data_IF_188185159250
#
_entry.id   IF_188185159250
#
_cell.length_a   1.000
_cell.length_b   1.000
_cell.length_c   1.000
_cell.angle_alpha   90.00
_cell.angle_beta   90.00
_cell.angle_gamma   90.00
#
_symmetry.space_group_name_H-M   'P 1'
#
loop_
_entity.id
_entity.type
_entity.pdbx_description
1 polymer ?
#
# COMPACT_ATOMS: atom_id res chain seq x y z
N UNK A 1 13.09 -19.99 -10.24
CA UNK A 1 11.41 -20.22 -10.84
C UNK A 1 11.61 -19.24 -12.12
N UNK A 2 11.60 -19.14 -13.00
CA UNK A 2 11.39 -17.88 -13.79
C UNK A 2 9.97 -17.60 -14.34
N UNK A 3 9.17 -16.30 -13.45
CA UNK A 3 7.88 -16.22 -13.50
C UNK A 3 7.88 -15.48 -14.74
N UNK A 4 6.50 -15.79 -15.15
CA UNK A 4 6.22 -15.39 -16.48
C UNK A 4 6.52 -14.00 -16.45
N UNK A 5 7.02 -13.02 -17.96
CA UNK A 5 7.58 -11.91 -18.00
C UNK A 5 6.55 -10.70 -17.13
N UNK A 6 5.35 -10.82 -17.67
CA UNK A 6 4.25 -10.08 -17.05
C UNK A 6 3.54 -10.36 -15.65
N UNK A 7 3.89 -11.21 -14.91
CA UNK A 7 4.05 -11.84 -13.49
C UNK A 7 5.17 -10.91 -12.70
N UNK A 8 6.82 -10.46 -13.50
CA UNK A 8 7.50 -9.73 -12.96
C UNK A 8 7.07 -8.38 -13.18
N UNK A 9 6.23 -7.99 -13.94
CA UNK A 9 5.85 -6.33 -14.39
C UNK A 9 4.79 -6.06 -13.45
N UNK A 10 3.97 -7.22 -13.20
CA UNK A 10 2.99 -6.45 -11.77
C UNK A 10 3.63 -6.34 -10.72
N UNK A 11 4.14 -7.31 -10.47
CA UNK A 11 5.02 -7.29 -8.94
C UNK A 11 5.79 -5.78 -8.76
N UNK A 12 6.57 -5.26 -10.10
CA UNK A 12 6.97 -4.51 -10.04
C UNK A 12 6.25 -2.99 -10.20
N UNK A 13 5.47 -3.05 -10.66
CA UNK A 13 4.22 -2.10 -10.79
C UNK A 13 3.98 -1.88 -9.19
N UNK A 14 3.45 -3.18 -8.56
CA UNK A 14 2.59 -3.50 -7.33
C UNK A 14 4.05 -2.53 -6.11
N UNK A 15 5.05 -2.87 -6.63
CA UNK A 15 6.51 -2.40 -5.51
C UNK A 15 6.14 -0.63 -5.83
N UNK A 16 6.18 0.16 -6.75
CA UNK A 16 6.04 1.24 -7.09
C UNK A 16 5.05 2.30 -6.40
N UNK A 17 3.92 1.34 -6.80
CA UNK A 17 2.60 1.71 -6.45
C UNK A 17 2.25 1.37 -4.52
N UNK A 18 2.48 -0.02 -4.12
CA UNK A 18 3.27 0.30 -2.83
C UNK A 18 4.07 1.39 -1.89
N UNK A 19 5.02 1.44 -2.49
CA UNK A 19 6.39 2.59 -1.98
C UNK A 19 5.41 3.96 -2.23
N UNK A 20 4.38 4.38 -3.24
CA UNK A 20 3.84 5.91 -3.48
C UNK A 20 2.90 5.91 -2.12
N UNK A 21 2.09 5.08 -2.46
CA UNK A 21 1.03 5.29 -1.07
C UNK A 21 1.11 4.87 0.39
N UNK A 22 2.54 4.18 0.26
CA UNK A 22 2.71 3.85 1.93
C UNK A 22 2.20 2.41 1.97
N UNK A 23 1.81 1.48 0.97
CA UNK A 23 1.52 0.20 1.43
C UNK A 23 2.46 -1.18 1.30
N UNK A 24 2.22 -1.79 1.96
CA UNK A 24 2.97 -3.25 1.47
C UNK A 24 3.03 -3.79 0.58
N UNK A 25 3.91 -3.49 -0.26
CA UNK A 25 3.83 -4.37 -2.18
C UNK A 25 3.17 -5.68 -2.10
N UNK A 26 4.17 -6.42 -1.10
CA UNK A 26 3.42 -8.34 -0.84
C UNK A 26 2.37 -8.12 -0.60
N UNK A 27 1.75 -7.13 0.28
CA UNK A 27 -0.21 -7.34 0.82
C UNK A 27 -0.73 -7.07 -0.64
N UNK A 28 -0.36 -6.11 -2.12
CA UNK A 28 -0.52 -5.72 -3.30
C UNK A 28 -0.84 -7.07 -4.17
N UNK A 29 0.13 -7.68 -3.93
CA UNK A 29 0.97 -8.88 -5.00
C UNK A 29 0.02 -10.20 -4.08
N UNK A 30 -0.43 -10.08 -2.25
CA UNK A 30 -1.16 -11.07 -2.29
C UNK A 30 -3.03 -10.84 -2.59
N UNK A 31 -3.16 -9.49 -2.65
CA UNK A 31 -4.32 -9.37 -3.25
C UNK A 31 -4.88 -9.73 -4.66
N UNK A 32 -4.02 -9.41 -5.46
CA UNK A 32 -3.77 -9.85 -7.07
C UNK A 32 -3.89 -11.11 -7.27
N UNK A 33 -3.08 -11.70 -6.36
CA UNK A 33 -3.46 -13.34 -6.58
C UNK A 33 -4.72 -13.91 -6.28
N UNK A 34 -5.27 -13.45 -5.36
CA UNK A 34 -6.54 -14.00 -4.65
C UNK A 34 -7.61 -12.92 -5.51
N UNK A 35 -7.73 -12.07 -6.20
CA UNK A 35 -8.51 -12.13 -6.89
C UNK A 35 -8.51 -12.39 -8.37
N UNK A 36 -7.68 -12.67 -9.03
CA UNK A 36 -7.22 -12.80 -10.54
C UNK A 36 -6.74 -14.25 -10.56
N UNK A 37 -5.67 -14.09 -9.94
CA UNK A 37 -4.49 -15.05 -10.18
C UNK A 37 -3.64 -14.22 -10.96
N UNK A 38 -3.36 -12.90 -10.58
CA UNK A 38 -3.09 -12.22 -11.84
C UNK A 38 -2.96 -12.00 -13.42
N UNK A 39 -5.10 -12.15 -13.78
CA UNK A 39 -5.36 -11.96 -15.00
C UNK A 39 -6.00 -10.66 -15.32
N UNK A 40 -5.45 -9.84 -15.68
CA UNK A 40 -5.72 -8.67 -16.12
C UNK A 40 -7.38 -8.47 -16.97
N UNK A 41 -7.52 -9.45 -17.52
CA UNK A 41 -8.78 -9.60 -17.91
C UNK A 41 -10.03 -10.94 -17.44
N UNK A 42 -9.90 -10.74 -16.39
CA UNK A 42 -10.79 -11.79 -15.27
C UNK A 42 -11.65 -10.65 -15.17
N UNK A 43 -12.72 -11.46 -15.22
CA UNK A 43 -14.29 -11.55 -15.10
C UNK A 43 -15.32 -12.44 -14.36
N UNK A 44 -15.72 -11.73 -12.75
CA UNK A 44 -16.31 -12.49 -11.72
C UNK A 44 -17.48 -12.47 -12.24
N UNK A 45 -18.13 -13.85 -11.88
CA UNK A 45 -19.98 -13.53 -11.68
C UNK A 45 -20.71 -12.26 -11.79
N UNK A 46 -20.29 -11.68 -10.48
CA UNK A 46 -20.41 -10.09 -10.13
C UNK A 46 -20.48 -9.26 -11.20
N UNK A 47 -19.59 -9.14 -12.04
CA UNK A 47 -19.38 -8.63 -12.96
C UNK A 47 -18.35 -7.40 -12.72
N UNK A 48 -16.93 -8.05 -11.18
CA UNK A 48 -15.95 -7.45 -11.07
C UNK A 48 -15.01 -7.30 -12.18
N UNK A 49 -14.32 -6.62 -12.94
CA UNK A 49 -12.92 -7.10 -13.92
C UNK A 49 -11.74 -6.61 -13.54
N UNK A 50 -10.54 -7.93 -14.17
CA UNK A 50 -9.23 -7.30 -14.08
C UNK A 50 -8.58 -8.04 -12.60
N UNK A 51 -7.39 -7.41 -12.89
CA UNK A 51 -6.22 -8.12 -12.13
C UNK A 51 -6.80 -7.88 -9.92
N UNK A 52 -7.43 -6.86 -9.60
CA UNK A 52 -7.70 -5.98 -8.92
C UNK A 52 -9.38 -6.16 -8.48
N UNK A 53 -9.59 -6.75 -9.75
CA UNK A 53 -11.02 -7.04 -9.73
C UNK A 53 -12.24 -5.92 -9.02
N UNK A 54 -11.56 -4.71 -9.69
CA UNK A 54 -12.88 -3.33 -9.11
C UNK A 54 -13.69 -3.80 -9.96
N UNK A 55 -15.04 -3.10 -9.19
CA UNK A 55 -16.48 -3.28 -9.63
C UNK A 55 -16.30 -2.04 -10.70
N UNK A 56 -17.31 -2.18 -11.84
CA UNK A 56 -17.48 -1.26 -12.70
C UNK A 56 -17.66 0.00 -11.66
N UNK A 57 -18.40 0.67 -11.23
CA UNK A 57 -18.94 1.40 -10.63
C UNK A 57 -17.50 2.19 -10.27
N UNK A 58 -17.10 1.47 -9.15
CA UNK A 58 -15.96 1.60 -8.55
C UNK A 58 -14.73 2.19 -9.61
N UNK A 59 -14.71 1.55 -10.38
CA UNK A 59 -13.38 1.86 -11.84
C UNK A 59 -14.09 3.40 -12.28
N UNK A 60 -15.03 3.73 -12.36
CA UNK A 60 -15.25 4.85 -13.23
C UNK A 60 -15.26 6.20 -11.84
N UNK A 61 -15.47 5.18 -10.39
CA UNK A 61 -14.92 6.68 -9.30
C UNK A 61 -13.55 6.77 -9.52
N UNK A 62 -13.06 5.84 -9.96
CA UNK A 62 -11.53 6.05 -9.47
C UNK A 62 -11.22 6.36 -11.09
N UNK A 63 -11.82 6.84 -11.93
CA UNK A 63 -11.63 7.49 -13.44
C UNK A 63 -10.20 6.28 -13.94
N UNK A 64 -10.30 4.88 -14.17
CA UNK A 64 -9.55 4.21 -14.37
C UNK A 64 -10.64 2.90 -15.15
N UNK A 65 -9.55 2.57 -16.64
CA UNK A 65 -9.77 1.19 -16.97
C UNK A 65 -9.13 0.16 -16.39
N UNK A 66 -10.05 -0.73 -16.18
CA UNK A 66 -10.02 -1.87 -14.94
C UNK A 66 -9.24 -3.03 -15.43
N UNK A 67 -9.65 -3.25 -16.94
CA UNK A 67 -8.44 -3.83 -17.82
C UNK A 67 -6.77 -3.56 -17.37
N UNK A 68 -6.87 -2.59 -17.33
CA UNK A 68 -5.13 -1.91 -17.56
C UNK A 68 -4.35 -2.08 -16.22
N UNK A 69 -3.48 -3.01 -16.24
CA UNK A 69 -3.19 -3.40 -15.11
C UNK A 69 -2.36 -2.10 -14.23
N UNK A 70 -1.99 -1.64 -14.70
CA UNK A 70 -0.89 -0.45 -13.63
C UNK A 70 -2.42 0.79 -13.77
N UNK A 71 -3.13 0.67 -14.20
CA UNK A 71 -4.10 1.90 -13.78
C UNK A 71 -4.95 0.85 -12.43
N UNK A 72 -5.32 -0.09 -12.81
CA UNK A 72 -6.03 -1.09 -11.86
C UNK A 72 -4.92 -1.48 -10.72
N UNK A 73 -3.39 -1.33 -10.42
CA UNK A 73 -2.52 -1.70 -9.43
C UNK A 73 -2.59 -0.94 -8.67
N UNK A 74 -2.52 0.44 -9.35
CA UNK A 74 -2.27 1.82 -8.87
C UNK A 74 -3.22 2.32 -7.88
N UNK A 75 -4.40 2.18 -8.18
CA UNK A 75 -5.73 2.65 -7.74
C UNK A 75 -6.13 1.84 -6.39
N UNK A 76 -5.71 0.09 -6.52
CA UNK A 76 -6.02 -0.83 -5.51
C UNK A 76 -5.06 -0.57 -4.45
N UNK A 77 -3.80 0.08 -4.88
CA UNK A 77 -2.99 0.77 -3.68
C UNK A 77 -3.29 2.11 -2.81
N UNK A 78 -3.92 2.73 -3.83
CA UNK A 78 -4.55 4.07 -3.42
C UNK A 78 -6.24 3.94 -2.28
N UNK A 79 -6.67 2.87 -3.06
CA UNK A 79 -7.88 1.95 -1.79
C UNK A 79 -7.44 1.46 -0.75
N UNK A 80 -6.71 0.89 -0.52
CA UNK A 80 -6.17 0.45 0.22
C UNK A 80 -5.31 0.97 1.58
N UNK A 81 -5.15 1.93 0.67
CA UNK A 81 -4.51 2.81 1.52
C UNK A 81 -5.46 3.75 2.41
N UNK A 82 -6.40 4.66 1.89
CA UNK A 82 -7.90 5.07 2.28
C UNK A 82 -8.45 3.84 3.66
N UNK A 83 -8.36 2.91 3.09
CA UNK A 83 -8.82 1.33 3.97
C UNK A 83 -8.23 1.42 5.00
N UNK A 84 -6.87 1.64 5.08
CA UNK A 84 -5.98 1.73 6.43
C UNK A 84 -5.88 2.49 7.41
N UNK A 85 -6.36 3.81 6.61
CA UNK A 85 -6.29 5.20 7.74
C UNK A 85 -7.71 4.97 7.97
N UNK A 86 -8.87 4.73 7.85
CA UNK A 86 -10.12 4.56 8.40
C UNK A 86 -10.14 3.32 9.19
N UNK A 87 -9.66 2.08 9.20
CA UNK A 87 -9.70 0.65 10.17
C UNK A 87 -8.45 1.03 10.93
N UNK A 88 -7.42 1.66 10.97
CA UNK A 88 -6.12 1.39 11.18
C UNK A 88 -5.28 -0.13 11.27
N UNK A 89 -6.26 -0.67 11.05
CA UNK A 89 -4.81 -2.53 10.67
C UNK A 89 -5.55 -2.76 9.09
N UNK A 90 -4.53 -3.55 8.86
CA UNK A 90 -4.34 -4.48 6.80
C UNK A 90 -5.74 -5.22 7.58
N UNK A 91 -5.74 -6.32 8.29
CA UNK A 91 -6.70 -6.96 8.03
C UNK A 91 -8.30 -6.51 8.47
N UNK A 92 -8.87 -5.29 8.87
CA UNK A 92 -10.06 -4.66 8.73
C UNK A 92 -9.99 -3.92 7.43
N UNK A 93 -8.54 -3.23 6.79
CA UNK A 93 -9.12 -2.61 5.20
C UNK A 93 -9.54 -4.38 4.57
N UNK A 94 -8.53 -5.14 4.63
CA UNK A 94 -9.26 -6.25 3.33
C UNK A 94 -10.37 -7.03 3.72
N UNK A 95 -10.81 -6.92 5.06
CA UNK A 95 -12.39 -7.00 4.77
C UNK A 95 -13.64 -6.14 4.46
N UNK A 96 -12.80 -4.81 4.55
CA UNK A 96 -14.16 -3.95 4.08
C UNK A 96 -13.72 -3.02 2.49
N UNK A 97 -12.44 -3.88 1.85
CA UNK A 97 -12.09 -3.95 0.76
C UNK A 97 -13.49 -5.21 0.28
N UNK A 98 -13.53 -6.81 0.44
CA UNK A 98 -14.00 -7.85 0.06
C UNK A 98 -15.97 -7.18 0.57
N UNK A 99 -15.83 -6.80 1.41
CA UNK A 99 -17.36 -6.73 2.14
C UNK A 99 -17.74 -5.69 1.95
N UNK A 100 -17.36 -3.84 1.35
CA UNK A 100 -17.63 -3.04 1.64
C UNK A 100 -17.36 -2.32 2.58
N UNK A 101 -17.27 -1.09 2.80
CA UNK A 101 -17.06 -0.23 3.85
C UNK A 101 -18.14 0.03 4.97
N UNK A 102 -19.60 0.62 3.76
CA UNK A 102 -20.48 0.35 4.75
C UNK A 102 -20.99 -1.02 5.53
N UNK A 103 -20.17 -1.85 5.28
CA UNK A 103 -20.55 -3.06 6.02
C UNK A 103 -19.89 -3.22 7.35
N UNK A 104 -18.69 -2.96 6.78
CA UNK A 104 -17.97 -3.26 7.79
C UNK A 104 -17.73 -2.16 9.04
N UNK A 105 -18.17 -0.63 8.59
CA UNK A 105 -18.74 0.57 9.64
C UNK A 105 -19.87 0.05 10.48
N UNK A 106 -20.60 -0.62 9.95
CA UNK A 106 -21.48 -0.96 10.46
C UNK A 106 -21.12 -2.02 11.53
N UNK A 107 -20.73 -3.15 11.30
CA UNK A 107 -19.52 -4.43 12.23
C UNK A 107 -19.24 -3.66 12.80
N UNK A 108 -17.99 -2.39 13.11
CA UNK A 108 -17.64 -2.42 13.96
C UNK A 108 -18.14 -1.59 15.31
N UNK A 109 -19.29 -1.21 14.81
CA UNK A 109 -20.34 -0.61 15.87
C UNK A 109 -21.38 -1.26 16.25
N UNK A 110 -21.50 -2.40 15.46
CA UNK A 110 -23.21 -3.24 16.37
C UNK A 110 -22.25 -5.02 16.39
N UNK A 111 -21.58 -5.17 15.78
CA UNK A 111 -21.36 -6.56 15.24
C UNK A 111 -21.58 -7.55 14.09
N UNK A 112 -22.43 -6.37 13.15
CA UNK A 112 -23.75 -6.88 12.03
C UNK A 112 -23.15 -5.77 10.93
N UNK A 113 -23.35 -6.36 9.91
CA UNK A 113 -23.44 -5.88 8.64
C UNK A 113 -24.55 -5.04 8.63
N UNK A 114 -24.87 -4.05 7.30
CA UNK A 114 -26.18 -3.02 7.47
C UNK A 114 -27.32 -3.48 7.55
N UNK A 115 -27.47 -4.89 6.75
CA UNK A 115 -28.85 -5.24 6.97
C UNK A 115 -28.94 -6.36 7.89
N UNK A 116 -27.99 -6.31 9.26
CA UNK A 116 -28.18 -7.01 10.52
C UNK A 116 -27.78 -8.36 9.91
N UNK A 117 -26.67 -8.68 9.26
CA UNK A 117 -26.35 -10.05 8.76
C UNK A 117 -25.22 -10.06 9.59
N UNK A 118 -24.37 -10.99 9.89
CA UNK A 118 -23.23 -11.04 10.18
C UNK A 118 -21.74 -11.47 9.28
N UNK A 119 -20.86 -11.08 9.67
CA UNK A 119 -19.39 -10.88 8.56
C UNK A 119 -19.90 -12.11 7.74
N UNK A 120 -19.86 -12.65 6.47
CA UNK A 120 -19.59 -13.44 5.79
C UNK A 120 -18.48 -14.31 6.39
N UNK A 121 -18.62 -15.82 5.92
CA UNK A 121 -16.91 -16.44 6.46
C UNK A 121 -16.06 -16.17 5.24
N UNK A 122 -16.46 -16.05 4.34
CA UNK A 122 -15.32 -15.74 3.35
C UNK A 122 -14.59 -14.51 2.88
N UNK A 123 -15.28 -13.31 4.01
CA UNK A 123 -14.95 -12.10 4.19
C UNK A 123 -14.00 -12.53 5.37
N UNK A 124 -14.33 -13.36 6.48
CA UNK A 124 -13.51 -13.61 7.52
C UNK A 124 -11.87 -14.26 7.23
N UNK A 125 -12.43 -15.02 6.65
CA UNK A 125 -11.19 -15.81 5.98
C UNK A 125 -10.33 -14.94 4.45
N UNK A 126 -11.10 -14.19 4.07
CA UNK A 126 -9.74 -13.35 3.29
C UNK A 126 -8.45 -12.96 3.46
N UNK A 127 -8.17 -12.14 4.69
CA UNK A 127 -7.15 -11.62 5.11
C UNK A 127 -6.19 -12.52 5.11
N UNK A 128 -6.77 -13.70 5.82
CA UNK A 128 -5.54 -14.67 5.35
C UNK A 128 -5.02 -15.74 4.38
N UNK A 129 -5.96 -15.87 3.92
CA UNK A 129 -5.41 -15.76 1.96
C UNK A 129 -4.89 -15.02 1.30
N UNK A 130 -5.00 -14.22 1.77
CA UNK A 130 -4.15 -12.46 1.16
C UNK A 130 -2.61 -12.79 1.68
N UNK A 131 -2.88 -12.83 3.16
CA UNK A 131 -1.68 -13.00 3.64
C UNK A 131 -0.65 -14.32 3.32
N UNK A 132 -1.39 -15.19 3.48
CA UNK A 132 -0.46 -16.53 2.72
C UNK A 132 -0.27 -16.02 0.98
N UNK A 133 -1.10 -15.72 -0.05
CA UNK A 133 -0.64 -15.50 -0.77
C UNK A 133 0.65 -14.52 -1.21
N UNK A 134 1.07 -13.25 -0.11
CA UNK A 134 1.72 -12.18 -0.18
C UNK A 134 3.31 -12.96 0.65
N UNK A 135 2.78 -14.16 1.40
CA UNK A 135 4.17 -14.86 2.19
C UNK A 135 4.74 -15.82 1.14
N UNK A 136 4.33 -16.59 0.08
CA UNK A 136 4.09 -17.52 -1.06
C UNK A 136 5.10 -16.40 -2.10
N UNK A 137 4.58 -15.07 -2.09
CA UNK A 137 5.33 -14.79 -3.02
C UNK A 137 6.76 -13.40 -2.74
N UNK A 138 7.01 -13.57 -1.62
CA UNK A 138 8.17 -12.63 -0.71
C UNK A 138 8.96 -13.84 -0.23
N UNK A 139 9.04 -15.17 -0.75
CA UNK A 139 10.03 -16.20 -0.90
C UNK A 139 9.77 -17.06 0.91
N UNK A 140 8.86 -16.75 0.98
CA UNK A 140 8.23 -17.76 2.33
C UNK A 140 7.92 -16.71 3.50
N UNK A 141 8.91 -15.43 3.53
CA UNK A 141 8.77 -14.77 4.66
C UNK A 141 7.68 -13.19 4.78
N UNK A 142 6.75 -12.89 5.49
CA UNK A 142 6.65 -11.82 5.46
C UNK A 142 7.24 -11.14 5.92
N UNK A 143 7.20 -9.31 5.68
CA UNK A 143 7.89 -8.42 6.13
C UNK A 143 7.62 -7.94 7.35
N UNK A 144 8.01 -7.62 8.20
CA UNK A 144 7.69 -7.28 9.39
C UNK A 144 6.25 -5.95 9.53
N UNK A 145 6.13 -5.27 8.68
CA UNK A 145 4.86 -4.60 8.68
C UNK A 145 3.78 -5.33 8.20
N UNK A 146 3.41 -6.63 7.92
CA UNK A 146 2.36 -7.39 7.44
C UNK A 146 2.34 -8.35 8.61
N UNK A 147 3.58 -8.95 9.08
CA UNK A 147 3.43 -10.17 10.21
C UNK A 147 2.90 -9.94 11.05
N UNK A 148 2.98 -8.55 11.66
CA UNK A 148 1.73 -8.06 13.02
C UNK A 148 0.89 -8.26 12.63
N UNK A 149 -0.08 -7.97 11.05
CA UNK A 149 -1.47 -7.88 10.89
C UNK A 149 -1.70 -9.20 10.54
N UNK A 150 -1.18 -10.09 10.32
CA UNK A 150 -1.18 -11.51 9.72
C UNK A 150 -0.91 -12.49 11.43
N UNK A 151 -0.50 -11.50 12.67
CA UNK A 151 -0.84 -12.18 13.78
C UNK A 151 -2.13 -12.36 14.93
N UNK A 152 -2.92 -10.96 14.55
CA UNK A 152 -3.81 -10.28 15.31
C UNK A 152 -5.07 -11.28 14.71
N UNK A 153 -4.99 -12.28 14.33
CA UNK A 153 -6.44 -13.17 13.96
C UNK A 153 -6.23 -14.00 15.30
N UNK A 154 -5.56 -14.18 16.02
CA UNK A 154 -5.39 -14.97 17.19
C UNK A 154 -6.01 -14.37 18.47
N UNK A 155 -6.15 -13.02 18.23
CA UNK A 155 -6.92 -12.52 19.64
C UNK A 155 -7.85 -11.97 19.45
N UNK A 156 -9.33 -12.70 18.92
CA UNK A 156 -10.39 -12.24 18.58
C UNK A 156 -11.15 -12.81 19.28
N UNK A 157 -11.04 -13.05 20.40
CA UNK A 157 -12.29 -13.21 21.56
C UNK A 157 -11.94 -12.38 23.07
N UNK A 158 -12.84 -11.38 23.01
CA UNK A 158 -13.31 -10.48 24.28
C UNK A 158 -11.60 -9.80 24.40
N UNK A 159 -11.76 -8.39 23.90
CA UNK A 159 -11.35 -7.39 24.43
C UNK A 159 -12.49 -6.61 25.67
N UNK A 160 -12.50 -6.87 26.78
CA UNK A 160 -13.41 -6.50 27.93
C UNK A 160 -12.87 -5.24 28.24
N UNK A 161 -14.74 -4.61 28.43
CA UNK A 161 -14.62 -3.23 29.10
C UNK A 161 -13.93 -3.45 30.04
N UNK A 162 -12.99 -2.37 30.77
CA UNK A 162 -12.99 -1.57 31.86
C UNK A 162 -11.84 -0.29 31.47
N UNK A 163 -12.06 0.63 31.60
CA UNK A 163 -13.14 1.65 32.73
C UNK A 163 -12.77 2.80 32.61
N UNK A 164 -13.96 3.76 33.28
CA UNK A 164 -13.75 4.82 33.88
C UNK A 164 -13.75 6.52 32.97
N UNK A 165 -14.21 7.49 32.61
CA UNK A 165 -14.95 7.81 33.77
C UNK A 165 -15.58 9.23 32.80
N UNK A 166 -17.26 9.77 33.44
CA UNK A 166 -18.32 10.86 33.74
C UNK A 166 -18.58 11.11 32.25
N UNK A 167 -19.89 10.77 32.04
CA UNK A 167 -21.09 11.19 32.61
C UNK A 167 -21.43 12.71 32.31
N UNK A 168 -22.43 13.17 31.10
CA UNK A 168 -23.37 14.16 31.57
C UNK A 168 -24.64 13.83 30.63
N UNK A 169 -25.72 14.02 30.81
CA UNK A 169 -26.83 13.46 30.54
C UNK A 169 -27.63 14.20 29.16
N UNK A 170 -28.52 14.00 28.94
CA UNK A 170 -29.55 14.79 28.15
C UNK A 170 -29.72 15.35 27.01
N UNK A 171 -30.37 14.71 26.20
CA UNK A 171 -31.24 15.31 24.99
C UNK A 171 -32.18 14.94 24.06
N UNK A 172 -32.98 14.85 24.11
CA UNK A 172 -34.50 14.32 23.73
C UNK A 172 -35.05 15.12 22.53
N UNK A 173 -35.14 14.74 21.23
CA UNK A 173 -35.84 15.58 20.21
C UNK A 173 -35.55 14.92 18.51
N UNK A 174 -35.93 14.33 17.52
CA UNK A 174 -36.30 15.22 16.49
C UNK A 174 -35.67 15.50 15.52
N UNK A 175 -35.49 14.75 13.98
CA UNK A 175 -35.57 15.45 12.98
C UNK A 175 -34.76 16.54 12.09
N UNK A 176 -34.00 15.27 11.42
CA UNK A 176 -33.64 15.82 9.54
C UNK A 176 -32.32 16.95 10.10
N UNK A 177 -31.39 16.44 9.18
CA UNK A 177 -30.30 17.49 8.38
C UNK A 177 -30.34 16.96 6.78
N UNK A 178 -30.40 17.82 6.17
CA UNK A 178 -30.24 17.60 4.80
C UNK A 178 -28.85 17.02 4.00
N UNK A 179 -28.84 16.48 2.91
CA UNK A 179 -27.43 15.86 2.00
C UNK A 179 -27.46 17.41 1.24
N UNK A 180 -26.39 17.89 1.96
CA UNK A 180 -25.16 19.54 0.91
C UNK A 180 -24.75 19.88 1.73
N UNK A 181 -23.78 18.96 2.91
CA UNK A 181 -22.55 20.09 3.78
C UNK A 181 -21.71 18.81 3.11
N UNK A 182 -20.55 18.04 2.35
CA UNK A 182 -19.20 17.72 2.21
C UNK A 182 -18.20 18.90 1.73
N UNK A 183 -17.82 19.63 2.58
CA UNK A 183 -16.45 20.66 2.00
C UNK A 183 -15.49 19.51 1.82
N UNK A 184 -14.68 19.50 1.21
CA UNK A 184 -13.05 18.42 1.38
C UNK A 184 -12.49 19.33 1.95
N UNK A 185 -11.88 18.69 2.90
CA UNK A 185 -10.84 18.92 3.82
C UNK A 185 -9.37 19.07 2.79
N UNK A 186 -8.73 20.23 2.61
CA UNK A 186 -7.19 20.17 2.15
C UNK A 186 -6.06 19.81 2.92
N UNK A 187 -5.64 18.81 2.71
CA UNK A 187 -4.34 17.85 3.36
C UNK A 187 -4.04 18.20 3.96
N UNK A 188 -2.74 18.28 4.62
CA UNK A 188 -1.52 19.26 4.89
C UNK A 188 -0.63 18.81 3.79
N UNK A 189 0.26 19.83 3.34
CA UNK A 189 1.36 19.53 3.05
C UNK A 189 2.37 18.91 3.95
N UNK A 190 2.90 17.91 2.98
CA UNK A 190 3.74 16.54 3.75
C UNK A 190 4.86 17.08 3.55
N UNK A 191 6.15 17.50 4.26
CA UNK A 191 7.57 17.92 3.88
C UNK A 191 8.43 17.05 3.52
N UNK A 192 9.05 17.35 2.33
CA UNK A 192 10.30 16.51 1.48
C UNK A 192 11.49 15.33 2.84
N UNK A 193 11.80 15.06 2.95
CA UNK A 193 12.76 14.33 3.77
C UNK A 193 13.75 14.99 3.76
N UNK A 194 15.03 15.10 4.89
CA UNK A 194 16.34 15.49 5.27
C UNK A 194 17.01 15.08 4.15
N UNK A 195 18.21 15.36 4.14
CA UNK A 195 19.42 14.79 3.56
C UNK A 195 20.07 13.77 3.97
N UNK A 196 19.89 13.45 5.16
CA UNK A 196 20.26 12.13 6.13
C UNK A 196 19.54 11.23 5.85
N UNK A 197 18.08 11.46 5.90
CA UNK A 197 17.12 10.31 5.97
C UNK A 197 17.24 9.88 4.49
N UNK A 198 17.64 10.48 3.36
CA UNK A 198 17.85 10.11 1.85
C UNK A 198 18.99 9.29 2.07
N UNK A 199 20.40 9.73 2.44
CA UNK A 199 21.45 9.38 2.84
C UNK A 199 21.18 7.64 3.69
N UNK A 200 20.40 7.46 4.46
CA UNK A 200 19.76 6.13 5.35
C UNK A 200 19.19 4.98 4.65
N UNK A 201 18.17 6.00 4.14
CA UNK A 201 17.52 5.18 2.54
C UNK A 201 18.36 4.41 1.73
N UNK A 202 19.12 4.93 1.26
CA UNK A 202 19.56 4.25 0.34
C UNK A 202 21.01 3.20 0.53
N UNK A 203 21.23 3.27 2.22
CA UNK A 203 22.21 2.62 2.66
C UNK A 203 21.33 1.24 3.17
N UNK A 204 20.11 1.99 3.13
CA UNK A 204 19.57 0.25 3.49
C UNK A 204 19.11 -0.14 2.32
N UNK A 205 18.75 -0.01 0.83
CA UNK A 205 19.19 -0.61 0.00
C UNK A 205 20.23 -1.56 -0.48
N UNK A 206 21.29 -1.32 -0.38
CA UNK A 206 22.23 -1.71 -0.72
C UNK A 206 22.85 -2.97 0.58
N UNK A 207 22.20 -2.90 2.17
CA UNK A 207 21.96 -3.93 2.51
C UNK A 207 21.21 -5.56 2.70
N UNK A 208 20.47 -5.28 1.45
CA UNK A 208 19.87 -6.21 0.99
C UNK A 208 19.52 -7.46 0.54
N UNK A 209 20.96 -7.46 -0.03
CA UNK A 209 21.26 -8.79 -1.43
C UNK A 209 20.51 -8.91 -2.61
N UNK A 210 20.22 -7.44 -3.05
CA UNK A 210 19.60 -7.42 -4.47
C UNK A 210 20.71 -8.00 -5.39
N UNK A 211 19.96 -8.60 -6.61
CA UNK A 211 20.95 -8.54 -7.76
C UNK A 211 21.53 -7.08 -8.22
N UNK A 212 22.81 -7.44 -8.27
CA UNK A 212 23.71 -5.81 -8.82
C UNK A 212 22.58 -5.18 -9.56
N UNK A 213 21.85 -5.78 -11.38
CA UNK A 213 21.40 -5.24 -11.92
C UNK A 213 19.81 -4.61 -11.24
N UNK A 214 19.61 -4.88 -10.38
CA UNK A 214 18.31 -4.47 -9.77
C UNK A 214 18.97 -3.05 -8.71
N UNK A 215 19.45 -3.61 -7.89
CA UNK A 215 20.25 -2.35 -7.53
C UNK A 215 20.43 -1.31 -8.09
N UNK A 216 21.39 -1.69 -9.32
CA UNK A 216 21.91 -0.59 -10.27
C UNK A 216 20.35 0.36 -10.65
N UNK A 217 19.71 -0.26 -10.97
CA UNK A 217 18.29 0.01 -11.51
C UNK A 217 16.75 0.99 -10.60
N UNK A 218 17.18 0.46 -9.47
CA UNK A 218 16.18 1.16 -8.38
C UNK A 218 17.35 2.42 -7.61
N UNK A 219 18.62 2.64 -7.51
CA UNK A 219 19.23 3.42 -7.35
C UNK A 219 19.20 4.43 -8.84
N UNK A 220 19.46 4.06 -9.92
CA UNK A 220 18.90 5.19 -11.16
C UNK A 220 17.34 5.15 -10.80
N UNK A 221 16.52 4.49 -10.43
CA UNK A 221 15.29 5.26 -10.42
C UNK A 221 14.66 6.40 -9.84
N UNK A 222 15.24 5.90 -7.98
CA UNK A 222 15.70 7.12 -7.11
C UNK A 222 16.08 8.55 -7.55
N UNK A 223 17.48 8.58 -8.23
CA UNK A 223 17.82 9.44 -8.90
C UNK A 223 16.81 10.64 -9.93
N UNK A 224 16.44 9.88 -10.65
CA UNK A 224 15.23 10.24 -10.90
C UNK A 224 14.05 11.42 -10.23
N UNK A 225 13.72 10.96 -9.15
CA UNK A 225 12.79 11.36 -8.80
C UNK A 225 13.06 12.57 -7.31
N UNK A 226 14.70 12.65 -7.47
CA UNK A 226 14.58 14.24 -6.78
C UNK A 226 14.93 15.22 -7.68
N UNK A 227 13.95 16.68 -7.32
CA UNK A 227 14.16 17.54 -8.24
C UNK A 227 15.42 18.01 -8.35
N UNK A 228 15.69 18.94 -9.91
CA UNK A 228 17.16 18.77 -9.95
C UNK A 228 17.26 20.01 -9.30
N UNK A 229 18.26 20.10 -8.44
CA UNK A 229 18.63 21.41 -8.03
C UNK A 229 19.79 22.23 -9.12
N UNK A 230 19.10 23.40 -9.17
CA UNK A 230 20.41 24.22 -9.96
C UNK A 230 21.42 24.23 -9.08
N UNK A 231 22.48 24.31 -9.98
CA UNK A 231 23.65 24.55 -9.40
C UNK A 231 24.36 24.24 -8.46
N UNK A 232 25.07 23.21 -8.11
CA UNK A 232 26.14 23.22 -7.36
C UNK A 232 27.12 22.49 -7.83
N UNK A 233 28.42 23.16 -8.78
CA UNK A 233 29.27 22.16 -9.11
C UNK A 233 29.82 20.77 -8.25
N UNK A 234 30.07 19.80 -9.10
CA UNK A 234 30.69 18.34 -8.35
C UNK A 234 31.80 17.86 -7.51
N UNK A 235 32.29 19.46 -7.46
CA UNK A 235 33.78 20.20 -6.14
C UNK A 235 32.94 20.41 -5.16
N UNK A 236 31.62 20.88 -5.16
CA UNK A 236 31.23 21.46 -3.78
C UNK A 236 30.82 20.29 -2.70
N UNK A 237 30.30 19.40 -3.11
CA UNK A 237 29.40 18.09 -2.44
C UNK A 237 30.72 17.45 -1.49
N UNK A 238 31.94 17.25 -1.86
CA UNK A 238 33.28 16.20 -1.44
C UNK A 238 34.54 17.53 -0.54
N UNK A 239 33.66 17.90 0.06
CA UNK A 239 34.99 19.08 0.94
C UNK A 239 36.06 18.47 1.32
N UNK A 240 37.18 19.04 0.64
CA UNK A 240 38.99 18.95 0.83
C UNK A 240 39.24 17.62 0.85
N UNK A 241 39.09 16.50 1.08
CA UNK A 241 39.32 14.84 1.05
C UNK A 241 39.10 14.43 -0.33
N UNK A 242 39.69 14.44 -1.51
CA UNK A 242 39.95 13.98 -3.03
C UNK A 242 39.36 12.38 -3.25
N UNK A 243 38.82 12.07 -3.98
CA UNK A 243 38.42 11.02 -4.06
C UNK A 243 39.09 9.58 -3.51
N UNK A 244 38.91 8.54 -2.89
CA UNK A 244 39.52 7.40 -2.79
C UNK A 244 39.85 6.63 -3.74
N UNK A 245 41.30 6.36 -3.63
CA UNK A 245 41.86 5.82 -4.97
C UNK A 245 41.17 4.27 -5.19
N UNK A 246 40.56 4.22 -4.46
CA UNK A 246 40.13 2.37 -5.47
C UNK A 246 38.69 2.72 -5.85
N UNK A 247 37.87 4.22 -5.91
CA UNK A 247 37.09 4.14 -6.38
C UNK A 247 36.68 3.26 -7.88
N UNK A 248 35.64 2.62 -8.48
CA UNK A 248 35.54 2.47 -9.43
C UNK A 248 35.42 3.21 -10.67
N UNK A 249 35.94 2.74 -11.59
CA UNK A 249 36.49 3.35 -12.77
C UNK A 249 35.69 4.40 -13.25
N UNK A 250 34.13 3.35 -13.11
CA UNK A 250 33.03 3.94 -14.17
C UNK A 250 32.19 5.15 -13.48
N UNK A 251 32.63 4.92 -12.12
CA UNK A 251 32.03 5.82 -11.03
C UNK A 251 32.79 7.10 -11.24
N UNK A 252 34.13 7.25 -11.69
CA UNK A 252 35.07 8.06 -11.30
C UNK A 252 35.12 9.32 -12.62
N UNK A 253 34.41 7.91 -13.95
CA UNK A 253 34.37 8.98 -15.10
C UNK A 253 32.74 9.56 -14.98
N UNK A 254 31.95 9.23 -14.61
CA UNK A 254 30.46 9.63 -14.16
C UNK A 254 30.82 11.42 -12.89
N UNK A 255 31.87 11.31 -12.10
CA UNK A 255 32.13 12.48 -11.70
C UNK A 255 32.95 13.26 -12.11
N UNK A 256 33.60 12.73 -13.13
CA UNK A 256 34.53 13.94 -13.77
C UNK A 256 33.53 14.97 -15.12
N UNK A 257 32.66 13.96 -14.93
CA UNK A 257 32.25 15.48 -16.36
C UNK A 257 31.11 15.30 -16.21
N UNK A 258 30.20 15.43 -14.58
CA UNK A 258 29.25 16.32 -14.00
C UNK A 258 29.70 17.61 -13.43
#
# INVERSE_FOLDING_TARGET
MNLPADLQRYIATAQQAGNQYGVPPELLVGQMHQESNFNPNAVSPSGAVGISQFMPATAKEYGIDPRDPVQSIGSQAQMMRGLYNRYGSWRSALQAYNWGQGNMDSYLRTGKGTKGQPMPAETQAYPDQVFGHARTHAGGRLPASLASAALESDMGGSRDLLGSSGGLEGFSGSSGIPSSLISTPRGPHVAMPSTQEEHDMMSSIASRGYAPDVEQQIVKSLAQLLPARDSLSGRDMLGDGGLPDDLDPVIRDIVDKA
#
